data_IF_886004498067
#
_entry.id   IF_886004498067
#
_cell.length_a   1.000
_cell.length_b   1.000
_cell.length_c   1.000
_cell.angle_alpha   90.00
_cell.angle_beta   90.00
_cell.angle_gamma   90.00
#
_symmetry.space_group_name_H-M   'P 1'
#
loop_
_entity.id
_entity.type
_entity.pdbx_description
1 polymer ?
#
# COMPACT_ATOMS: atom_id res chain seq x y z
N UNK A 1 -3.82 62.91 48.47
CA UNK A 1 -4.44 61.86 47.63
C UNK A 1 -3.35 61.34 46.63
N UNK A 2 -3.07 60.26 47.03
CA UNK A 2 -1.96 59.76 45.90
C UNK A 2 -2.69 59.35 45.32
N UNK A 3 -3.19 58.88 43.80
CA UNK A 3 -3.63 58.02 42.94
C UNK A 3 -2.80 57.70 41.88
N UNK A 4 -1.91 56.43 42.50
CA UNK A 4 -1.15 55.77 41.47
C UNK A 4 -1.74 55.16 40.23
N UNK A 5 -1.26 54.84 38.61
CA UNK A 5 -1.66 55.23 37.60
C UNK A 5 -1.34 53.75 37.12
N UNK A 6 -1.69 52.71 37.65
CA UNK A 6 -1.32 51.49 37.29
C UNK A 6 -1.68 51.12 35.81
N UNK A 7 -1.04 51.46 35.10
CA UNK A 7 -1.41 50.91 33.39
C UNK A 7 0.17 50.54 32.44
N UNK A 8 -0.23 49.20 31.98
CA UNK A 8 0.98 48.97 31.17
C UNK A 8 1.27 47.46 31.87
N UNK A 9 1.29 47.03 33.00
CA UNK A 9 1.69 45.37 32.95
C UNK A 9 1.35 44.30 32.85
N UNK A 10 -0.09 44.43 32.69
CA UNK A 10 -0.99 43.08 32.26
C UNK A 10 -1.17 42.77 30.90
N UNK A 11 -1.26 43.74 30.46
CA UNK A 11 -1.33 43.65 28.74
C UNK A 11 0.21 42.98 28.59
N UNK A 12 1.11 43.74 28.72
CA UNK A 12 2.58 42.91 28.66
C UNK A 12 3.00 41.11 28.83
N UNK A 13 2.12 41.35 29.76
CA UNK A 13 2.44 39.84 30.31
C UNK A 13 1.18 38.54 29.31
N UNK A 14 0.02 39.29 29.33
CA UNK A 14 -0.77 38.64 27.83
C UNK A 14 0.10 37.80 26.93
N UNK A 15 0.72 39.05 26.24
CA UNK A 15 1.70 39.37 25.17
C UNK A 15 2.71 38.40 25.26
N UNK A 16 3.11 38.33 26.17
CA UNK A 16 4.07 37.31 26.27
C UNK A 16 3.76 35.78 26.23
N UNK A 17 2.95 35.76 27.51
CA UNK A 17 2.40 34.38 26.89
C UNK A 17 1.54 33.96 25.89
N UNK A 18 0.82 34.88 24.88
CA UNK A 18 0.45 34.38 23.51
C UNK A 18 1.66 34.15 22.99
N UNK A 19 3.34 34.86 23.01
CA UNK A 19 4.05 33.86 22.17
C UNK A 19 4.57 33.29 22.23
N UNK A 20 4.93 32.70 23.58
CA UNK A 20 5.38 31.51 24.63
C UNK A 20 4.71 30.72 23.54
N UNK A 21 3.01 30.46 24.01
CA UNK A 21 2.47 29.72 23.20
C UNK A 21 2.27 29.29 22.05
N UNK A 22 2.32 30.33 21.23
CA UNK A 22 2.25 30.35 19.55
C UNK A 22 3.59 29.74 19.41
N UNK A 23 4.88 29.95 19.53
CA UNK A 23 6.20 29.53 19.17
C UNK A 23 6.25 27.83 19.96
N UNK A 24 5.51 27.42 20.78
CA UNK A 24 5.68 26.26 21.35
C UNK A 24 4.41 25.37 20.31
N UNK A 25 3.62 25.90 19.82
CA UNK A 25 2.42 25.43 18.94
C UNK A 25 3.01 25.05 17.65
N UNK A 26 4.24 26.11 17.29
CA UNK A 26 4.27 26.31 15.45
C UNK A 26 5.94 25.00 15.83
N UNK A 27 6.76 24.87 16.58
CA UNK A 27 7.32 24.43 16.83
C UNK A 27 6.98 22.70 16.92
N UNK A 28 6.13 22.44 17.84
CA UNK A 28 5.51 21.35 17.78
C UNK A 28 4.30 21.00 16.37
N UNK A 29 4.12 21.51 15.83
CA UNK A 29 3.88 21.58 14.29
C UNK A 29 5.15 21.06 13.48
N UNK A 30 6.25 22.22 13.37
CA UNK A 30 7.00 21.74 12.35
C UNK A 30 7.79 20.44 12.93
N UNK A 31 8.06 20.37 13.81
CA UNK A 31 8.19 18.62 14.32
C UNK A 31 7.38 17.29 14.09
N UNK A 32 6.06 17.53 14.39
CA UNK A 32 4.94 16.44 13.56
C UNK A 32 5.34 16.26 11.94
N UNK A 33 5.72 17.41 11.06
CA UNK A 33 5.58 17.72 9.54
C UNK A 33 7.01 17.34 9.17
N UNK A 34 7.70 17.09 10.23
CA UNK A 34 9.33 16.44 9.42
C UNK A 34 9.18 14.95 10.33
N UNK A 35 8.53 14.48 11.00
CA UNK A 35 8.82 13.49 11.54
C UNK A 35 7.49 12.13 10.66
N UNK A 36 6.91 12.57 9.53
CA UNK A 36 6.45 12.38 8.28
C UNK A 36 5.20 11.47 9.47
N UNK A 37 4.81 11.35 10.58
CA UNK A 37 3.33 10.86 11.29
C UNK A 37 2.40 11.02 11.17
N UNK A 38 1.41 11.32 10.27
CA UNK A 38 0.61 11.83 9.67
C UNK A 38 -1.14 11.37 10.02
N UNK A 39 -1.03 11.60 12.00
CA UNK A 39 -1.70 11.80 13.15
C UNK A 39 -3.55 11.89 12.41
N UNK A 40 -3.74 12.74 11.66
CA UNK A 40 -5.19 13.14 11.34
C UNK A 40 -5.65 11.77 10.24
N UNK A 41 -4.67 11.24 9.09
CA UNK A 41 -4.98 9.56 8.33
C UNK A 41 -5.35 8.78 9.43
N UNK A 42 -4.61 8.15 10.64
CA UNK A 42 -4.78 7.28 11.87
C UNK A 42 -5.88 7.61 12.47
N UNK A 43 -6.18 8.91 12.61
CA UNK A 43 -7.31 9.39 13.54
C UNK A 43 -8.86 8.83 12.47
N UNK A 44 -8.84 9.69 11.34
CA UNK A 44 -9.82 9.23 10.53
C UNK A 44 -10.20 7.87 10.13
N UNK A 45 -9.28 7.35 9.96
CA UNK A 45 -9.28 5.70 9.51
C UNK A 45 -8.94 5.68 7.79
N UNK A 46 -7.83 6.45 7.97
CA UNK A 46 -7.43 6.45 6.60
C UNK A 46 -7.66 5.30 5.44
N UNK A 47 -8.35 5.46 4.38
CA UNK A 47 -8.12 4.44 3.32
C UNK A 47 -6.96 3.92 2.85
N UNK A 48 -7.26 2.74 2.07
CA UNK A 48 -5.82 2.13 1.77
C UNK A 48 -4.76 2.57 1.68
N UNK A 49 -4.78 3.66 0.52
CA UNK A 49 -3.51 4.58 0.02
C UNK A 49 -3.15 5.36 1.68
N UNK A 50 -3.81 5.40 2.52
CA UNK A 50 -3.19 6.15 3.56
C UNK A 50 -2.00 5.17 4.64
N UNK A 51 -1.72 3.71 4.09
CA UNK A 51 -1.06 3.53 4.87
C UNK A 51 0.22 3.14 4.02
N UNK A 52 0.23 3.55 2.69
CA UNK A 52 1.57 3.62 1.62
C UNK A 52 1.88 5.47 1.05
N UNK A 53 3.12 5.21 0.91
CA UNK A 53 3.44 6.74 -0.37
C UNK A 53 2.94 6.29 -1.47
N UNK A 54 2.50 7.18 -1.98
CA UNK A 54 1.93 7.56 -3.69
C UNK A 54 2.25 8.94 -4.09
N UNK A 55 2.03 8.93 -5.20
CA UNK A 55 2.14 10.06 -5.73
C UNK A 55 0.79 10.45 -6.96
N UNK A 56 0.21 11.07 -6.75
CA UNK A 56 -1.47 11.62 -7.51
C UNK A 56 -0.93 11.90 -8.89
N UNK A 57 -1.51 11.23 -9.71
CA UNK A 57 -1.42 11.14 -11.62
C UNK A 57 -2.09 10.56 -12.28
N UNK A 58 -2.16 11.08 -13.18
CA UNK A 58 -2.65 10.32 -14.26
C UNK A 58 -2.63 9.17 -14.73
N UNK A 59 -2.96 7.76 -14.86
CA UNK A 59 -2.56 6.24 -14.90
C UNK A 59 -3.14 5.78 -16.02
N UNK A 60 -2.73 5.72 -17.37
CA UNK A 60 -3.35 4.56 -18.07
C UNK A 60 -2.85 3.16 -17.95
N UNK A 61 -3.81 1.77 -18.11
CA UNK A 61 -3.53 0.46 -18.08
C UNK A 61 -3.37 0.02 -19.54
N UNK A 62 -2.38 -0.35 -20.08
CA UNK A 62 -2.34 -0.13 -21.55
C UNK A 62 -2.02 -2.05 -21.64
N UNK A 63 -1.93 -2.74 -20.80
CA UNK A 63 -1.73 -4.18 -21.16
C UNK A 63 -2.36 -4.88 -19.87
N UNK A 64 -2.99 -6.07 -20.10
CA UNK A 64 -3.56 -7.08 -19.27
C UNK A 64 -2.03 -7.47 -17.98
N UNK A 65 -1.94 -7.99 -16.81
CA UNK A 65 -1.12 -8.82 -16.37
C UNK A 65 -0.81 -10.02 -16.72
N UNK A 66 -1.07 -10.57 -18.03
CA UNK A 66 -0.42 -11.46 -18.94
C UNK A 66 -0.54 -11.57 -20.13
N UNK A 67 0.13 -11.99 -20.75
CA UNK A 67 0.53 -11.25 -22.48
C UNK A 67 -0.82 -11.81 -23.04
N UNK A 68 -1.35 -11.17 -23.90
CA UNK A 68 -2.38 -11.20 -24.61
C UNK A 68 -2.93 -12.69 -25.80
N UNK A 69 -1.90 -13.51 -25.75
CA UNK A 69 -1.32 -14.58 -26.18
C UNK A 69 -1.88 -15.88 -25.59
N UNK A 70 -1.41 -15.53 -24.06
CA UNK A 70 -1.48 -16.66 -23.54
C UNK A 70 -2.26 -16.59 -22.61
N UNK A 71 -3.25 -15.43 -22.61
CA UNK A 71 -4.32 -15.15 -21.56
C UNK A 71 -5.14 -16.28 -22.08
N UNK A 72 -6.19 -17.43 -21.31
CA UNK A 72 -7.23 -17.94 -21.55
C UNK A 72 -8.71 -17.86 -20.65
N UNK A 73 -8.52 -16.98 -19.52
CA UNK A 73 -9.72 -16.93 -19.04
C UNK A 73 -9.57 -15.63 -17.87
N UNK A 74 -10.35 -14.91 -17.76
CA UNK A 74 -10.98 -13.92 -16.42
C UNK A 74 -11.81 -14.72 -15.74
N UNK A 75 -11.64 -14.45 -14.29
CA UNK A 75 -12.69 -15.18 -14.21
C UNK A 75 -13.42 -13.66 -13.25
N UNK A 76 -14.60 -13.12 -13.28
CA UNK A 76 -15.19 -12.27 -12.80
C UNK A 76 -15.06 -11.89 -11.15
N UNK A 77 -14.97 -10.97 -10.70
CA UNK A 77 -15.50 -10.48 -9.44
C UNK A 77 -16.64 -11.11 -8.76
N UNK A 78 -16.65 -11.33 -7.80
CA UNK A 78 -18.35 -11.96 -7.27
C UNK A 78 -18.81 -12.65 -8.20
N UNK A 79 -18.02 -14.03 -8.81
CA UNK A 79 -18.62 -14.65 -9.48
C UNK A 79 -18.87 -15.80 -8.19
N UNK A 80 -19.88 -16.79 -8.30
CA UNK A 80 -20.72 -17.65 -7.48
C UNK A 80 -20.44 -18.83 -7.87
N UNK A 81 -19.19 -20.07 -7.79
CA UNK A 81 -19.25 -21.38 -7.98
C UNK A 81 -18.82 -22.26 -6.77
N UNK A 82 -19.70 -23.54 -6.87
CA UNK A 82 -20.10 -24.33 -6.32
C UNK A 82 -21.09 -23.97 -5.11
N UNK A 83 -21.43 -25.35 -4.29
CA UNK A 83 -22.58 -25.53 -3.25
C UNK A 83 -21.98 -24.25 -1.99
N UNK A 84 -20.72 -23.89 -1.90
CA UNK A 84 -19.96 -22.90 -0.84
C UNK A 84 -19.28 -21.91 -1.23
N UNK A 85 -20.57 -20.82 -1.12
CA UNK A 85 -20.46 -19.77 -1.97
C UNK A 85 -19.33 -18.73 -1.11
N UNK A 86 -18.43 -18.49 -1.36
CA UNK A 86 -17.65 -17.42 -1.64
C UNK A 86 -17.55 -16.42 -2.43
N UNK A 87 -18.32 -15.54 -2.51
CA UNK A 87 -18.01 -14.62 -4.33
C UNK A 87 -16.40 -14.22 -3.64
N UNK A 88 -15.53 -14.48 -5.36
CA UNK A 88 -14.24 -14.17 -5.78
C UNK A 88 -13.83 -12.55 -4.81
N UNK A 89 -13.01 -12.53 -4.42
CA UNK A 89 -12.72 -11.04 -3.37
C UNK A 89 -11.65 -10.60 -4.22
N UNK A 90 -11.10 -11.18 -5.19
CA UNK A 90 -9.93 -10.35 -6.11
C UNK A 90 -10.31 -11.67 -7.74
N UNK A 91 -9.71 -10.97 -8.72
CA UNK A 91 -9.62 -11.24 -10.17
C UNK A 91 -8.54 -11.98 -10.20
N UNK A 92 -9.33 -13.31 -11.24
CA UNK A 92 -8.14 -14.44 -11.06
C UNK A 92 -8.17 -14.03 -12.65
N UNK A 93 -6.83 -14.08 -13.34
CA UNK A 93 -6.33 -13.71 -14.68
C UNK A 93 -5.38 -15.15 -15.09
N UNK A 94 -6.15 -16.35 -15.64
CA UNK A 94 -5.28 -17.46 -16.07
C UNK A 94 -4.70 -17.65 -17.07
N UNK A 95 -3.81 -18.39 -17.58
CA UNK A 95 -3.45 -18.81 -19.02
C UNK A 95 -4.19 -19.61 -19.12
N UNK A 96 -3.47 -19.97 -20.89
CA UNK A 96 -4.10 -21.27 -21.57
C UNK A 96 -4.39 -22.30 -21.36
N UNK A 97 -2.86 -22.43 -20.89
CA UNK A 97 -2.57 -23.62 -20.48
C UNK A 97 -1.65 -23.96 -18.52
N UNK A 98 -2.57 -24.88 -18.46
CA UNK A 98 -2.50 -24.98 -16.51
C UNK A 98 -1.28 -25.45 -16.42
N UNK A 99 -1.25 -27.25 -16.88
CA UNK A 99 -0.12 -27.88 -16.70
C UNK A 99 1.31 -27.50 -17.72
N UNK A 100 2.12 -26.84 -16.99
CA UNK A 100 2.95 -26.44 -17.41
C UNK A 100 4.02 -26.47 -15.99
N UNK A 101 5.48 -26.26 -16.75
CA UNK A 101 6.48 -26.04 -15.13
C UNK A 101 6.71 -24.79 -14.80
N UNK A 102 7.07 -24.61 -13.50
CA UNK A 102 6.96 -22.93 -12.51
C UNK A 102 7.65 -22.38 -13.61
N UNK A 103 7.00 -21.14 -13.31
CA UNK A 103 7.55 -19.50 -13.68
C UNK A 103 7.58 -19.64 -15.25
N UNK A 104 6.70 -20.45 -16.21
CA UNK A 104 6.09 -20.55 -17.45
C UNK A 104 5.49 -18.83 -17.83
N UNK A 105 4.82 -18.88 -17.09
CA UNK A 105 4.24 -17.14 -17.24
C UNK A 105 4.42 -15.88 -16.47
N UNK A 106 5.29 -15.04 -17.34
CA UNK A 106 5.38 -13.80 -17.14
C UNK A 106 4.47 -13.04 -16.25
N UNK A 107 4.34 -12.51 -14.82
CA UNK A 107 3.26 -11.54 -14.70
C UNK A 107 3.68 -10.40 -15.05
N UNK A 108 2.65 -9.37 -15.60
CA UNK A 108 3.41 -8.44 -16.50
C UNK A 108 2.99 -6.86 -15.73
N UNK A 109 3.19 -6.36 -15.71
CA UNK A 109 2.62 -4.40 -14.89
C UNK A 109 1.83 -4.34 -15.69
N UNK A 110 0.93 -3.76 -15.37
CA UNK A 110 -0.77 -3.22 -16.57
C UNK A 110 -0.10 -1.94 -16.84
N UNK A 111 0.71 -0.83 -16.01
CA UNK A 111 1.02 0.83 -16.36
C UNK A 111 2.38 0.97 -15.20
N UNK A 112 3.21 1.60 -15.34
CA UNK A 112 3.84 2.36 -14.82
C UNK A 112 3.65 2.41 -13.50
N UNK A 113 4.20 1.42 -12.11
CA UNK A 113 3.99 2.35 -11.33
C UNK A 113 5.35 1.90 -9.93
N UNK A 114 4.97 1.73 -8.62
CA UNK A 114 6.23 1.97 -7.05
C UNK A 114 5.23 0.83 -6.54
N UNK A 115 6.37 -0.23 -6.69
CA UNK A 115 6.39 -1.12 -5.68
C UNK A 115 6.39 -0.74 -3.97
N UNK A 116 4.95 -0.61 -3.09
CA UNK A 116 4.95 -0.25 -2.00
C UNK A 116 5.09 -0.89 -0.98
N UNK A 117 4.78 -2.52 -0.89
CA UNK A 117 5.03 -3.11 -0.50
C UNK A 117 5.37 -5.06 -0.91
N UNK A 118 6.19 -5.45 -0.49
CA UNK A 118 6.28 -7.11 -0.57
C UNK A 118 6.42 -7.49 0.49
N UNK A 119 5.49 -8.37 0.69
CA UNK A 119 5.39 -9.37 1.37
C UNK A 119 5.15 -10.88 0.81
N UNK A 120 5.36 -11.57 1.75
CA UNK A 120 5.43 -13.73 2.06
C UNK A 120 3.89 -13.36 2.29
N UNK A 121 3.02 -14.62 1.22
CA UNK A 121 1.90 -14.96 1.37
C UNK A 121 1.63 -16.13 2.88
N UNK A 122 0.54 -15.87 3.25
CA UNK A 122 0.81 -16.88 4.85
C UNK A 122 0.67 -18.32 4.30
N UNK A 123 1.03 -19.08 4.69
CA UNK A 123 0.63 -20.23 4.83
C UNK A 123 -0.21 -21.34 4.46
N UNK A 124 -1.31 -20.75 5.07
CA UNK A 124 -2.47 -21.64 5.41
C UNK A 124 -3.00 -20.85 3.88
N UNK A 125 -3.06 -20.10 2.94
CA UNK A 125 -3.13 -19.87 1.44
C UNK A 125 -2.37 -20.31 0.53
N UNK A 126 -1.27 -21.35 1.12
CA UNK A 126 -0.14 -21.58 -0.12
C UNK A 126 -0.39 -23.08 0.22
N UNK A 127 -0.59 -24.07 -1.35
CA UNK A 127 -0.32 -25.12 -1.34
C UNK A 127 0.48 -25.35 -2.60
N UNK A 128 1.39 -26.05 -2.90
CA UNK A 128 1.71 -26.95 -4.14
C UNK A 128 0.04 -26.92 -5.19
N UNK A 129 0.02 -27.47 -6.53
CA UNK A 129 -0.91 -27.78 -7.11
C UNK A 129 -1.59 -29.08 -6.48
N UNK A 130 -0.62 -30.33 -6.16
CA UNK A 130 -0.71 -31.29 -5.29
C UNK A 130 -0.76 -31.31 -4.05
N UNK A 131 -0.91 -30.31 -3.40
CA UNK A 131 -1.19 -30.33 -1.72
C UNK A 131 0.02 -30.83 -1.05
N UNK A 132 1.62 -31.41 -1.68
CA UNK A 132 2.19 -31.83 -1.02
C UNK A 132 3.36 -30.88 -0.62
N UNK A 133 3.59 -30.07 -0.75
CA UNK A 133 4.36 -28.94 -0.23
C UNK A 133 4.07 -27.79 0.09
N UNK A 134 4.43 -26.73 0.64
CA UNK A 134 4.75 -25.17 0.45
C UNK A 134 5.77 -24.89 -0.89
N UNK A 135 5.29 -24.26 -1.75
CA UNK A 135 6.16 -23.43 -2.33
C UNK A 135 7.36 -22.62 -1.92
N UNK A 136 8.88 -23.14 -2.06
CA UNK A 136 10.25 -22.12 -1.01
C UNK A 136 9.43 -20.69 -1.19
N UNK A 137 9.26 -20.31 -2.41
CA UNK A 137 8.76 -18.54 -2.70
C UNK A 137 7.26 -18.78 -2.92
N UNK A 138 6.47 -17.25 -2.67
CA UNK A 138 5.05 -16.98 -2.19
C UNK A 138 5.00 -15.50 -2.01
N UNK A 139 5.02 -15.14 -2.96
CA UNK A 139 5.27 -13.51 -2.76
C UNK A 139 3.90 -12.75 -2.67
N UNK A 140 3.62 -11.72 -1.80
CA UNK A 140 2.22 -10.59 -2.17
C UNK A 140 3.12 -9.38 -2.57
N UNK A 141 3.08 -8.60 -3.87
CA UNK A 141 3.63 -7.44 -4.10
C UNK A 141 2.02 -6.71 -4.53
N UNK A 142 2.68 -5.18 -3.47
CA UNK A 142 1.74 -4.36 -3.17
C UNK A 142 2.20 -3.29 -4.07
N UNK A 143 1.38 -2.81 -5.48
CA UNK A 143 1.82 -1.51 -6.44
C UNK A 143 1.46 -0.44 -6.45
N UNK A 144 1.48 0.96 -6.23
CA UNK A 144 0.89 1.77 -6.58
C UNK A 144 0.81 2.54 -8.06
N UNK A 145 -0.46 3.01 -8.30
CA UNK A 145 0.04 3.94 -9.78
C UNK A 145 -0.12 4.70 -9.69
N UNK A 146 -1.18 5.22 -8.58
CA UNK A 146 -1.13 6.81 -8.23
C UNK A 146 -1.93 6.38 -6.49
N UNK A 147 -2.68 7.36 -6.11
CA UNK A 147 -2.67 7.62 -4.80
C UNK A 147 -4.49 6.93 -4.83
N UNK A 148 -5.18 6.77 -6.19
CA UNK A 148 -6.19 6.74 -6.15
C UNK A 148 -6.02 4.69 -6.92
N UNK A 149 -5.02 4.38 -7.46
CA UNK A 149 -5.06 3.02 -8.23
C UNK A 149 -3.73 2.00 -7.28
N UNK A 150 -4.26 1.24 -7.06
CA UNK A 150 -3.55 0.28 -6.33
C UNK A 150 -3.81 -0.99 -7.10
N UNK A 151 -2.19 -1.96 -6.99
CA UNK A 151 -2.90 -3.46 -7.46
C UNK A 151 -1.95 -4.23 -6.43
N UNK A 152 -2.86 -5.68 -5.77
CA UNK A 152 -2.42 -6.43 -5.17
C UNK A 152 -1.97 -7.83 -6.33
N UNK A 153 -0.75 -7.85 -6.08
CA UNK A 153 -0.68 -9.20 -6.96
C UNK A 153 0.22 -10.47 -5.70
N UNK A 154 -0.39 -11.39 -5.84
CA UNK A 154 -0.69 -12.50 -4.72
C UNK A 154 -0.16 -14.11 -5.94
N UNK A 155 0.66 -15.11 -4.77
CA UNK A 155 0.92 -15.83 -5.36
C UNK A 155 2.18 -15.45 -7.04
N UNK A 156 2.88 -14.70 -6.15
CA UNK A 156 3.93 -14.63 -7.30
C UNK A 156 5.22 -15.30 -6.63
N UNK A 157 5.38 -16.66 -7.49
CA UNK A 157 6.60 -17.46 -7.43
C UNK A 157 7.86 -16.57 -7.09
N UNK A 158 8.17 -16.28 -8.51
CA UNK A 158 9.76 -15.49 -8.20
C UNK A 158 9.66 -14.08 -8.96
N UNK A 159 10.32 -13.52 -8.38
CA UNK A 159 10.76 -11.44 -8.40
C UNK A 159 11.39 -11.55 -9.73
N UNK A 160 11.00 -10.49 -10.27
CA UNK A 160 12.17 -10.69 -11.30
C UNK A 160 12.88 -9.01 -10.96
N UNK A 161 13.91 -8.98 -11.45
CA UNK A 161 14.52 -7.55 -12.00
C UNK A 161 15.30 -6.73 -10.52
N UNK A 162 14.85 -5.54 -10.36
CA UNK A 162 14.56 -4.46 -9.49
C UNK A 162 13.68 -4.70 -8.13
N UNK A 163 12.51 -5.23 -8.57
CA UNK A 163 11.92 -6.00 -7.91
C UNK A 163 12.29 -7.26 -6.88
N UNK A 164 13.09 -7.66 -7.21
CA UNK A 164 14.08 -9.10 -6.57
C UNK A 164 15.05 -8.51 -5.49
N UNK A 165 15.34 -6.97 -6.13
CA UNK A 165 16.59 -6.17 -5.49
C UNK A 165 15.87 -6.22 -3.96
N UNK A 166 15.22 -5.25 -4.96
CA UNK A 166 13.89 -4.70 -3.53
C UNK A 166 13.21 -5.21 -2.55
N UNK A 167 13.17 -6.59 -2.61
CA UNK A 167 13.07 -7.58 -2.06
C UNK A 167 14.14 -8.16 -1.08
N UNK A 168 15.54 -7.95 -1.23
CA UNK A 168 16.25 -8.86 -0.63
C UNK A 168 16.63 -8.16 0.70
N UNK A 169 16.32 -8.81 1.74
CA UNK A 169 16.57 -8.42 2.91
C UNK A 169 14.89 -8.20 3.80
N UNK A 170 13.83 -8.02 2.70
CA UNK A 170 12.55 -8.00 3.61
C UNK A 170 12.16 -9.01 3.85
N UNK A 171 12.48 -9.30 5.72
CA UNK A 171 11.90 -10.64 6.16
C UNK A 171 10.73 -10.70 5.65
N UNK A 172 10.01 -12.07 5.22
CA UNK A 172 8.83 -12.65 5.15
C UNK A 172 8.22 -11.71 6.86
N UNK A 173 7.11 -10.88 6.73
CA UNK A 173 6.05 -11.17 7.75
C UNK A 173 5.18 -12.06 8.80
#
# INVERSE_FOLDING_TARGET
MYTSKQSGFHLSIIFVVIAVVALIGFVGWQFLRNSGVNIVGKLTGGGFASNYSCTDRDVKFTSPPLKMEELGYIRPLGAMLDGHVTPTDHVYVAPIKHDVPDNTYPVLMPADGTVVEVGRMPDQYIGDRDFNSLPKEDHRVVVSFSCRYFSIFIHIHKLHGDVAKAAEGIKPS
#
